data_IF_786305221508
#
_entry.id   IF_786305221508
#
_cell.length_a   1.000
_cell.length_b   1.000
_cell.length_c   1.000
_cell.angle_alpha   90.00
_cell.angle_beta   90.00
_cell.angle_gamma   90.00
#
_symmetry.space_group_name_H-M   'P 1'
#
loop_
_entity.id
_entity.type
_entity.pdbx_description
1 polymer ?
#
# COMPACT_ATOMS: atom_id res chain seq x y z
N UNK A 1 11.71 -3.61 -29.60
CA UNK A 1 10.98 -3.88 -27.79
C UNK A 1 11.29 -2.35 -27.54
N UNK A 2 9.52 -1.88 -26.84
CA UNK A 2 9.42 -0.55 -27.08
C UNK A 2 9.40 -0.29 -25.11
N UNK A 3 9.79 0.48 -24.82
CA UNK A 3 10.34 0.64 -22.78
C UNK A 3 9.12 2.02 -23.22
N UNK A 4 7.91 1.74 -22.52
CA UNK A 4 6.87 2.64 -22.12
C UNK A 4 7.14 3.03 -20.53
N UNK A 5 7.39 4.53 -20.10
CA UNK A 5 7.32 5.05 -18.67
C UNK A 5 6.00 5.12 -18.47
N UNK A 6 5.61 4.48 -17.09
CA UNK A 6 4.32 4.72 -16.55
C UNK A 6 4.48 5.96 -16.12
N UNK A 7 3.39 7.03 -16.02
CA UNK A 7 3.09 7.97 -15.25
C UNK A 7 2.96 7.98 -13.64
N UNK A 8 2.27 6.97 -12.87
CA UNK A 8 2.59 6.33 -11.88
C UNK A 8 3.64 6.52 -10.78
N UNK A 9 3.51 7.18 -10.31
CA UNK A 9 4.06 8.08 -8.58
C UNK A 9 4.00 6.84 -7.88
N UNK A 10 4.45 6.08 -7.68
CA UNK A 10 4.25 4.91 -6.74
C UNK A 10 5.41 4.93 -5.20
N UNK A 11 4.85 4.44 -3.70
CA UNK A 11 5.19 4.39 -2.79
C UNK A 11 5.58 2.83 -2.53
N UNK A 12 6.77 2.76 -2.05
CA UNK A 12 7.14 1.80 -1.41
C UNK A 12 7.44 1.55 -0.26
N UNK A 13 6.40 0.95 0.44
CA UNK A 13 6.79 0.69 2.26
C UNK A 13 6.64 -0.76 2.52
N UNK A 14 6.44 -1.60 3.94
CA UNK A 14 6.00 -2.45 4.58
C UNK A 14 5.01 -2.45 5.51
N UNK A 15 4.96 -3.63 5.81
CA UNK A 15 3.70 -3.43 6.93
C UNK A 15 4.86 -4.83 7.78
N UNK A 16 4.54 -4.34 8.74
CA UNK A 16 5.56 -5.78 10.31
C UNK A 16 4.43 -6.64 9.94
N UNK A 17 4.05 -8.17 10.07
CA UNK A 17 3.51 -8.69 10.25
C UNK A 17 2.42 -8.74 11.24
N UNK A 18 2.55 -7.99 12.64
CA UNK A 18 2.04 -8.07 13.36
C UNK A 18 0.87 -7.34 13.50
N UNK A 19 1.50 -6.30 12.84
CA UNK A 19 0.52 -4.80 12.62
C UNK A 19 -0.28 -5.14 11.46
N UNK A 20 -0.10 -6.16 10.44
CA UNK A 20 -1.25 -6.10 8.95
C UNK A 20 -2.43 -6.28 9.36
N UNK A 21 -3.17 -6.57 10.50
CA UNK A 21 -4.54 -6.29 11.00
C UNK A 21 -5.36 -5.10 11.11
N UNK A 22 -4.20 -4.05 11.25
CA UNK A 22 -4.99 -2.63 11.77
C UNK A 22 -4.63 -2.20 9.97
N UNK A 23 -4.46 -2.79 8.96
CA UNK A 23 -4.95 -2.35 7.62
C UNK A 23 -5.39 -3.22 6.77
N UNK A 24 -6.28 -4.16 7.40
CA UNK A 24 -6.75 -5.10 6.77
C UNK A 24 -8.02 -4.80 6.02
N UNK A 25 -8.68 -3.49 6.92
CA UNK A 25 -10.02 -3.16 6.01
C UNK A 25 -9.69 -2.03 4.61
N UNK A 26 -8.61 -1.60 5.20
CA UNK A 26 -8.13 -1.09 3.82
C UNK A 26 -7.21 -1.65 2.50
N UNK A 27 -6.69 -2.66 2.95
CA UNK A 27 -5.90 -3.82 2.31
C UNK A 27 -7.25 -4.46 1.15
N UNK A 28 -8.48 -4.68 1.97
CA UNK A 28 -9.21 -5.40 1.18
C UNK A 28 -10.11 -4.42 0.17
N UNK A 29 -10.17 -3.43 0.87
CA UNK A 29 -10.69 -1.86 -0.59
C UNK A 29 -9.53 -1.83 -1.44
N UNK A 30 -8.82 -1.69 -1.05
CA UNK A 30 -7.64 -1.70 -2.36
C UNK A 30 -8.17 -2.72 -3.20
N UNK A 31 -7.74 -4.16 -2.59
CA UNK A 31 -7.84 -5.68 -3.55
C UNK A 31 -9.34 -5.81 -4.22
N UNK A 32 -10.71 -5.46 -3.50
CA UNK A 32 -11.34 -6.33 -4.05
C UNK A 32 -12.81 -4.74 -4.00
N UNK A 33 -12.81 -3.69 -3.68
CA UNK A 33 -13.84 -2.81 -3.90
C UNK A 33 -12.97 -1.29 -4.80
N UNK A 34 -12.37 -1.69 -5.62
CA UNK A 34 -11.72 -0.70 -6.49
C UNK A 34 -12.77 0.58 -7.09
N UNK A 35 -14.00 0.62 -6.90
CA UNK A 35 -14.93 1.47 -7.62
C UNK A 35 -14.99 2.64 -5.99
N UNK A 36 -14.25 2.10 -5.27
CA UNK A 36 -14.07 2.70 -3.62
C UNK A 36 -12.58 3.50 -3.68
N UNK A 37 -12.24 3.26 -4.47
CA UNK A 37 -10.58 4.17 -4.15
C UNK A 37 -10.22 4.75 -5.76
N UNK A 38 -9.27 5.78 -5.81
CA UNK A 38 -8.95 6.18 -6.09
C UNK A 38 -7.09 5.65 -7.52
N UNK A 39 -6.95 4.96 -6.18
CA UNK A 39 -5.83 4.07 -6.91
C UNK A 39 -5.88 3.10 -7.91
N UNK A 40 -4.82 3.39 -8.75
CA UNK A 40 -4.57 2.86 -9.86
C UNK A 40 -3.78 2.01 -9.79
N UNK A 41 -3.09 2.19 -8.82
CA UNK A 41 -1.76 1.20 -9.05
C UNK A 41 -1.21 0.48 -7.51
N UNK A 42 -1.58 -0.63 -7.30
CA UNK A 42 -1.02 -1.84 -6.15
C UNK A 42 -0.64 -2.80 -6.20
N UNK A 43 0.39 -3.46 -5.26
CA UNK A 43 0.67 -4.42 -5.04
C UNK A 43 1.13 -4.37 -3.55
N UNK A 44 0.72 -6.18 -3.31
CA UNK A 44 1.10 -6.34 -1.98
C UNK A 44 1.24 -8.11 -2.34
N UNK A 45 2.43 -7.87 -1.63
CA UNK A 45 3.43 -9.00 -1.59
C UNK A 45 3.61 -9.40 -0.07
N UNK A 46 3.56 -10.78 0.11
CA UNK A 46 3.76 -11.41 1.49
C UNK A 46 5.14 -11.97 1.17
N UNK A 47 6.03 -11.56 2.58
CA UNK A 47 7.69 -12.12 2.68
C UNK A 47 7.38 -12.87 4.11
N UNK A 48 8.81 -14.12 4.33
CA UNK A 48 8.83 -14.60 5.74
C UNK A 48 8.45 -13.46 6.82
N UNK A 49 9.33 -12.00 6.45
CA UNK A 49 9.82 -11.11 7.04
C UNK A 49 8.32 -10.32 7.49
N UNK A 50 7.63 -9.91 6.57
CA UNK A 50 6.85 -8.35 6.29
C UNK A 50 5.10 -8.44 5.33
N UNK A 51 5.23 -7.62 4.98
CA UNK A 51 4.01 -7.11 3.85
C UNK A 51 4.91 -6.05 2.73
N UNK A 52 5.01 -6.72 1.77
CA UNK A 52 5.62 -4.81 1.27
C UNK A 52 4.77 -4.40 0.19
N UNK A 53 4.17 -3.41 -0.07
CA UNK A 53 3.17 -2.57 -0.60
C UNK A 53 3.84 -1.82 -1.95
N UNK A 54 3.50 -1.58 -2.61
CA UNK A 54 3.68 -0.68 -3.36
C UNK A 54 2.55 -0.11 -4.07
N UNK A 55 2.26 1.26 -4.08
CA UNK A 55 0.95 1.61 -4.39
C UNK A 55 1.54 3.45 -5.03
N UNK A 56 -0.14 4.06 -5.64
CA UNK A 56 0.07 5.14 -6.17
C UNK A 56 0.03 5.83 -4.56
N UNK A 57 0.41 7.86 -4.71
CA UNK A 57 0.03 8.66 -4.28
C UNK A 57 -1.62 8.87 -3.55
N UNK A 58 -2.44 8.19 -4.22
CA UNK A 58 -3.68 8.37 -4.33
C UNK A 58 -4.12 7.27 -3.14
N UNK A 59 -3.59 5.34 -3.09
CA UNK A 59 -3.57 4.38 -2.61
C UNK A 59 -3.05 4.82 -1.34
N UNK A 60 -1.98 5.89 -0.74
CA UNK A 60 -1.18 5.89 0.08
C UNK A 60 -2.07 6.66 1.09
N UNK A 61 -2.59 8.18 0.22
CA UNK A 61 -2.89 8.69 1.64
C UNK A 61 -4.67 8.48 1.74
N UNK A 62 -5.40 7.54 0.66
CA UNK A 62 -6.85 6.92 1.29
C UNK A 62 -6.92 6.27 2.67
N UNK A 63 -7.14 6.88 3.62
CA UNK A 63 -7.59 6.41 4.63
C UNK A 63 -6.41 4.75 5.59
N UNK A 64 -5.40 4.55 4.47
CA UNK A 64 -4.69 3.92 5.06
C UNK A 64 -3.48 4.53 5.67
N UNK A 65 -3.42 5.61 6.30
CA UNK A 65 -2.85 6.74 6.89
C UNK A 65 -3.45 6.89 8.04
N UNK A 66 -4.51 6.96 8.35
CA UNK A 66 -5.08 6.90 10.02
C UNK A 66 -4.41 6.09 10.58
N UNK A 67 -3.77 4.71 10.60
CA UNK A 67 -3.48 3.89 11.45
C UNK A 67 -1.50 4.30 11.20
N UNK A 68 -0.68 5.06 9.80
CA UNK A 68 0.12 5.26 10.19
C UNK A 68 1.38 6.22 11.10
N UNK A 69 0.43 7.20 11.28
CA UNK A 69 1.50 8.36 12.77
C UNK A 69 1.31 7.55 14.08
N UNK A 70 0.50 6.60 14.51
CA UNK A 70 0.17 6.21 15.97
C UNK A 70 1.27 4.41 16.38
N UNK A 71 0.86 3.58 15.29
CA UNK A 71 1.32 2.26 15.65
C UNK A 71 2.97 1.76 15.17
N UNK A 72 3.68 2.97 14.53
CA UNK A 72 5.38 2.18 14.38
C UNK A 72 5.29 0.79 13.28
N UNK A 73 4.14 1.04 12.81
CA UNK A 73 4.28 -0.84 12.10
C UNK A 73 4.53 -0.85 10.42
N UNK A 74 4.90 0.31 9.72
CA UNK A 74 5.34 0.81 8.45
C UNK A 74 6.11 1.84 8.65
N UNK A 75 7.21 0.85 7.72
CA UNK A 75 8.55 1.07 7.55
C UNK A 75 8.31 1.65 5.63
N UNK A 76 8.26 3.02 5.80
CA UNK A 76 8.34 4.10 4.76
C UNK A 76 10.14 3.83 3.81
N UNK A 77 10.41 2.96 3.00
CA UNK A 77 11.29 3.18 2.29
C UNK A 77 11.72 4.79 1.41
N UNK A 78 12.00 5.68 1.46
CA UNK A 78 12.66 6.50 1.01
C UNK A 78 13.84 6.46 -0.28
#
# INVERSE_FOLDING_TARGET
MDLQLLEHRVRVTSIDKSGLWFFTHSIVKLLFLRHRTRCKFFSLTETPEDYTLMLDEEGFEGKVTLVLHNTGCIRSWV
#
